data_IF_803948774904
#
_entry.id   IF_803948774904
#
_cell.length_a   1.000
_cell.length_b   1.000
_cell.length_c   1.000
_cell.angle_alpha   90.00
_cell.angle_beta   90.00
_cell.angle_gamma   90.00
#
_symmetry.space_group_name_H-M   'P 1'
#
loop_
_entity.id
_entity.type
_entity.pdbx_description
1 polymer ?
#
# COMPACT_ATOMS: atom_id res chain seq x y z
N UNK A 1 30.70 -21.36 13.18
CA UNK A 1 30.65 -20.45 12.56
C UNK A 1 30.25 -20.56 11.18
N UNK A 2 29.45 -20.64 10.68
CA UNK A 2 29.24 -20.25 9.12
C UNK A 2 28.40 -19.34 8.76
N UNK A 3 29.27 -18.43 8.43
CA UNK A 3 28.44 -16.98 7.67
C UNK A 3 27.91 -17.68 5.88
N UNK A 4 26.52 -17.98 6.09
CA UNK A 4 26.35 -18.20 5.02
C UNK A 4 25.55 -16.38 4.71
N UNK A 5 26.77 -16.55 3.24
CA UNK A 5 26.58 -14.91 2.40
C UNK A 5 25.02 -15.60 1.87
N UNK A 6 24.09 -15.39 2.07
CA UNK A 6 22.79 -15.20 1.34
C UNK A 6 22.53 -13.62 0.30
N UNK A 7 22.96 -14.26 -0.68
CA UNK A 7 22.46 -13.57 -2.04
C UNK A 7 20.95 -13.35 -1.80
N UNK A 8 20.74 -11.87 -1.35
CA UNK A 8 19.16 -11.65 -1.55
C UNK A 8 19.11 -11.39 -2.96
N UNK A 9 18.36 -12.48 -4.07
CA UNK A 9 18.37 -12.00 -4.71
C UNK A 9 17.16 -11.13 -4.76
N UNK A 10 17.02 -10.12 -5.43
CA UNK A 10 16.47 -8.39 -5.15
C UNK A 10 15.10 -8.95 -6.03
N UNK A 11 13.69 -9.13 -5.41
CA UNK A 11 12.52 -9.48 -5.91
C UNK A 11 12.41 -8.47 -7.41
N UNK A 12 11.96 -9.08 -8.10
CA UNK A 12 12.27 -8.59 -9.91
C UNK A 12 10.33 -8.66 -10.39
N UNK A 13 10.01 -7.49 -10.45
CA UNK A 13 7.97 -7.73 -11.22
C UNK A 13 8.30 -8.41 -12.48
N UNK A 14 8.36 -9.47 -13.05
CA UNK A 14 8.46 -9.57 -14.45
C UNK A 14 7.22 -10.14 -15.08
N UNK A 15 5.80 -10.20 -14.18
CA UNK A 15 4.51 -10.34 -14.61
C UNK A 15 4.13 -9.75 -13.54
N UNK A 16 2.95 -9.04 -14.29
CA UNK A 16 1.94 -8.51 -13.65
C UNK A 16 0.53 -8.59 -14.56
N UNK A 17 -0.67 -8.92 -13.72
CA UNK A 17 -2.14 -8.99 -14.80
C UNK A 17 -3.13 -8.33 -13.75
N UNK A 18 -4.03 -7.66 -14.20
CA UNK A 18 -5.12 -7.35 -13.28
C UNK A 18 -5.98 -8.60 -14.00
N UNK A 19 -6.44 -9.19 -12.21
CA UNK A 19 -7.37 -10.31 -12.31
C UNK A 19 -9.07 -10.35 -11.82
N UNK A 20 -9.22 -9.37 -11.08
CA UNK A 20 -10.74 -9.03 -10.97
C UNK A 20 -10.81 -7.67 -10.17
N UNK A 21 -12.23 -7.22 -10.24
CA UNK A 21 -12.73 -6.22 -9.38
C UNK A 21 -13.18 -7.34 -8.35
N UNK A 22 -13.95 -7.01 -6.96
CA UNK A 22 -14.61 -7.31 -5.91
C UNK A 22 -15.36 -6.24 -5.41
N UNK A 23 -16.67 -6.96 -5.04
CA UNK A 23 -17.46 -5.87 -3.79
C UNK A 23 -17.22 -6.50 -2.84
N UNK A 24 -17.47 -8.37 -2.83
CA UNK A 24 -17.80 -8.89 -2.03
C UNK A 24 -16.73 -10.37 -1.80
N UNK A 25 -16.31 -10.97 -0.66
CA UNK A 25 -15.32 -11.79 -0.43
C UNK A 25 -15.33 -13.08 -1.33
N UNK A 26 -16.34 -13.48 -1.69
CA UNK A 26 -16.68 -14.77 -2.93
C UNK A 26 -16.25 -14.41 -4.25
N UNK A 27 -15.89 -13.13 -4.36
CA UNK A 27 -15.58 -12.92 -5.52
C UNK A 27 -13.90 -12.70 -5.67
N UNK A 28 -13.38 -12.81 -4.62
CA UNK A 28 -11.97 -12.77 -4.30
C UNK A 28 -11.47 -14.10 -5.36
N UNK A 29 -10.31 -14.10 -6.01
CA UNK A 29 -9.17 -14.84 -6.53
C UNK A 29 -9.18 -16.38 -5.13
N UNK A 30 -9.73 -17.12 -6.27
CA UNK A 30 -9.64 -18.76 -5.31
C UNK A 30 -8.45 -19.36 -5.05
N UNK A 31 -6.95 -18.81 -5.81
CA UNK A 31 -5.82 -19.52 -5.95
C UNK A 31 -4.85 -19.24 -4.73
N UNK A 32 -5.51 -18.82 -3.27
CA UNK A 32 -4.78 -18.64 -1.99
C UNK A 32 -3.55 -18.38 -2.16
N UNK A 33 -2.97 -17.46 -3.38
CA UNK A 33 -2.17 -16.37 -2.77
C UNK A 33 -2.02 -15.60 -2.12
N UNK A 34 -0.96 -14.97 -1.06
CA UNK A 34 -0.86 -14.24 -0.36
C UNK A 34 -1.58 -12.28 -0.98
N UNK A 35 -1.95 -12.10 -0.35
CA UNK A 35 -2.45 -10.50 -0.06
C UNK A 35 -1.60 -9.70 0.03
N UNK A 36 -1.03 -8.48 -0.39
CA UNK A 36 -0.59 -7.37 0.00
C UNK A 36 -1.55 -5.90 -0.11
N UNK A 37 -2.50 -5.58 0.99
CA UNK A 37 -3.18 -4.46 0.43
C UNK A 37 -3.01 -3.35 0.56
N UNK A 38 -3.09 -2.40 -0.71
CA UNK A 38 -3.09 -1.03 -0.76
C UNK A 38 -4.08 0.11 -0.12
N UNK A 39 -3.89 0.48 0.89
CA UNK A 39 -4.77 2.00 1.74
C UNK A 39 -3.96 3.36 1.59
N UNK A 40 -5.17 4.22 1.28
CA UNK A 40 -4.83 5.44 1.29
C UNK A 40 -5.42 6.65 0.85
N UNK A 41 -5.51 7.76 0.98
CA UNK A 41 -6.75 8.26 0.39
C UNK A 41 -6.91 8.67 -0.71
N UNK A 42 -7.79 9.02 -1.56
CA UNK A 42 -8.49 9.51 -2.77
C UNK A 42 -7.14 10.01 -3.23
N UNK A 43 -6.38 10.04 -4.35
CA UNK A 43 -5.62 10.67 -5.28
C UNK A 43 -4.59 10.61 -4.75
N UNK A 44 -3.82 9.72 -3.42
CA UNK A 44 -2.87 9.71 -2.82
C UNK A 44 -1.22 9.12 -3.57
N UNK A 45 -2.26 8.28 -4.98
CA UNK A 45 -1.50 7.89 -5.87
C UNK A 45 -0.92 6.45 -5.98
N UNK A 46 -2.08 5.52 -5.18
CA UNK A 46 -2.36 4.04 -5.27
C UNK A 46 -2.41 3.68 -6.35
N UNK A 47 -2.98 3.76 -8.08
CA UNK A 47 -2.88 3.18 -9.12
C UNK A 47 -1.79 3.59 -9.89
N UNK A 48 -1.24 4.85 -9.64
CA UNK A 48 -0.14 5.15 -10.24
C UNK A 48 1.19 4.44 -9.42
N UNK A 49 1.38 4.31 -7.99
CA UNK A 49 2.59 3.24 -7.64
C UNK A 49 2.13 1.76 -7.97
N UNK A 50 1.37 1.18 -8.42
CA UNK A 50 1.40 -0.23 -8.92
C UNK A 50 1.89 0.00 -10.08
N UNK A 51 1.08 0.98 -11.10
CA UNK A 51 2.11 1.08 -12.64
C UNK A 51 2.83 0.95 -12.69
N UNK A 52 3.87 1.84 -11.40
CA UNK A 52 5.29 2.01 -11.54
C UNK A 52 6.15 0.47 -11.33
N UNK A 53 5.51 -0.13 -10.41
CA UNK A 53 6.89 -1.06 -9.31
C UNK A 53 6.09 -2.02 -10.49
N UNK A 54 5.08 -2.00 -11.03
CA UNK A 54 5.21 -3.41 -12.57
C UNK A 54 5.92 -3.20 -13.86
N UNK A 55 6.53 -1.95 -14.16
CA UNK A 55 6.78 -1.41 -14.78
C UNK A 55 5.45 -1.43 -16.18
N UNK A 56 4.16 -1.19 -15.83
CA UNK A 56 3.10 -1.05 -17.04
C UNK A 56 1.95 -0.09 -16.62
N UNK A 57 2.08 0.84 -17.87
CA UNK A 57 2.06 2.16 -17.52
C UNK A 57 -0.12 2.30 -17.60
N UNK A 58 -0.65 1.05 -17.93
CA UNK A 58 -1.93 0.71 -17.78
C UNK A 58 -2.62 0.05 -17.23
N UNK A 59 -1.44 -0.88 -16.24
CA UNK A 59 -2.41 -2.00 -15.65
C UNK A 59 -3.50 -2.02 -14.62
N UNK A 60 -3.51 -0.72 -13.81
CA UNK A 60 -4.21 -0.31 -12.87
C UNK A 60 -4.65 1.52 -13.40
N UNK A 61 -5.89 1.61 -13.45
CA UNK A 61 -6.80 2.50 -14.18
C UNK A 61 -6.47 3.66 -13.28
N UNK A 62 -5.62 5.12 -13.72
CA UNK A 62 -5.12 6.00 -13.03
C UNK A 62 -6.50 6.80 -13.03
N UNK A 63 -7.28 7.26 -12.41
CA UNK A 63 -8.32 8.54 -12.66
C UNK A 63 -7.83 9.73 -12.10
N UNK A 64 -7.87 10.93 -12.44
CA UNK A 64 -8.00 12.36 -11.26
C UNK A 64 -9.09 12.99 -11.10
N UNK A 65 -10.29 11.95 -11.15
CA UNK A 65 -11.60 12.37 -10.75
C UNK A 65 -11.74 11.46 -9.52
N UNK A 66 -12.25 11.95 -8.31
CA UNK A 66 -12.61 11.13 -6.74
C UNK A 66 -13.52 10.48 -6.75
N UNK A 67 -13.56 8.79 -6.71
CA UNK A 67 -14.82 8.77 -6.29
C UNK A 67 -15.07 6.99 -7.46
N UNK A 68 -13.57 6.93 -8.34
CA UNK A 68 -13.78 5.80 -9.10
C UNK A 68 -14.06 4.47 -8.75
N UNK A 69 -13.14 4.28 -7.83
CA UNK A 69 -12.59 2.95 -7.43
C UNK A 69 -13.38 3.22 -6.36
N UNK A 70 -14.27 2.03 -6.41
CA UNK A 70 -15.48 1.55 -5.49
C UNK A 70 -15.49 0.10 -5.16
N UNK A 71 -14.29 -1.15 -5.57
CA UNK A 71 -13.88 -1.67 -5.91
C UNK A 71 -12.57 -2.28 -5.35
N UNK A 72 -12.50 -3.51 -4.90
CA UNK A 72 -11.43 -4.29 -4.34
C UNK A 72 -11.10 -4.65 -5.33
N UNK A 73 -9.57 -4.06 -5.88
CA UNK A 73 -9.18 -4.46 -7.29
C UNK A 73 -8.05 -5.24 -7.03
N UNK A 74 -7.71 -6.78 -7.87
CA UNK A 74 -6.82 -7.59 -7.70
C UNK A 74 -6.04 -7.74 -8.99
N UNK A 75 -4.59 -7.50 -8.25
CA UNK A 75 -3.05 -7.35 -9.63
C UNK A 75 -2.77 -8.96 -9.11
N UNK A 76 -2.22 -9.61 -9.88
CA UNK A 76 -1.00 -10.87 -9.95
C UNK A 76 0.20 -10.38 -10.07
N UNK A 77 1.04 -10.57 -8.92
CA UNK A 77 2.29 -10.46 -9.65
C UNK A 77 3.01 -11.69 -9.47
N UNK A 78 4.09 -11.52 -10.83
CA UNK A 78 4.79 -13.05 -10.49
C UNK A 78 4.13 -14.33 -10.69
N UNK A 79 3.17 -14.47 -10.69
CA UNK A 79 1.69 -15.54 -9.96
C UNK A 79 2.46 -16.00 -8.52
N UNK A 80 2.83 -15.34 -7.84
CA UNK A 80 3.35 -15.41 -6.44
C UNK A 80 2.34 -14.49 -5.19
N UNK A 81 1.77 -13.30 -5.57
CA UNK A 81 0.74 -12.79 -5.23
C UNK A 81 0.54 -12.00 -5.64
N UNK A 82 -0.43 -11.30 -4.20
CA UNK A 82 -1.60 -10.00 -5.13
C UNK A 82 -1.20 -8.82 -4.70
N UNK A 83 -1.16 -7.90 -5.47
CA UNK A 83 -1.46 -6.06 -4.85
C UNK A 83 -2.75 -5.80 -4.75
N UNK A 84 -3.18 -5.37 -3.76
CA UNK A 84 -5.02 -5.65 -3.58
C UNK A 84 -4.99 -4.01 -3.63
N UNK A 85 -5.73 -3.58 -4.31
CA UNK A 85 -6.29 -1.70 -4.62
C UNK A 85 -7.18 -1.56 -3.72
N UNK A 86 -7.39 -1.64 -2.66
CA UNK A 86 -8.48 -1.08 -1.62
C UNK A 86 -9.22 0.59 -2.07
N UNK A 87 -10.65 0.71 -1.81
CA UNK A 87 -10.98 2.21 -2.19
C UNK A 87 -10.28 2.64 -1.46
N UNK A 88 -10.23 3.99 -2.33
CA UNK A 88 -9.26 5.77 -1.48
C UNK A 88 -10.32 6.06 -0.32
N UNK A 89 -10.00 6.39 0.99
CA UNK A 89 -10.66 7.25 2.05
C UNK A 89 -10.64 8.66 1.49
N UNK A 90 -11.18 9.38 2.93
CA UNK A 90 -11.15 10.69 2.92
C UNK A 90 -11.74 11.74 1.53
N UNK A 91 -12.50 11.41 0.98
CA UNK A 91 -13.96 11.85 -0.31
C UNK A 91 -14.81 13.10 0.78
N UNK A 92 -14.18 14.34 0.65
CA UNK A 92 -14.74 15.16 1.40
C UNK A 92 -16.48 15.71 1.08
N UNK A 93 -16.46 14.94 -0.47
CA UNK A 93 -17.69 15.59 -1.25
C UNK A 93 -18.55 14.54 -1.38
N UNK A 94 -18.56 13.14 -0.62
CA UNK A 94 -19.34 11.65 -0.67
C UNK A 94 -20.31 11.89 0.70
N UNK A 95 -21.53 11.18 0.41
CA UNK A 95 -22.24 10.92 1.99
C UNK A 95 -21.51 10.58 2.29
N UNK A 96 -22.00 10.66 3.40
CA UNK A 96 -21.97 9.65 4.98
C UNK A 96 -22.13 8.79 4.55
N UNK A 97 -23.24 7.66 4.22
CA UNK A 97 -23.68 6.36 4.39
C UNK A 97 -22.61 5.57 3.33
N UNK A 98 -22.38 6.48 2.12
CA UNK A 98 -21.23 5.73 1.24
C UNK A 98 -20.12 5.69 2.28
N UNK A 99 -19.07 6.63 2.94
CA UNK A 99 -17.92 6.63 3.72
C UNK A 99 -18.13 5.25 4.63
N UNK A 100 -19.58 5.38 5.14
CA UNK A 100 -19.60 4.23 6.16
C UNK A 100 -19.41 2.88 5.70
N UNK A 101 -19.86 2.77 4.32
CA UNK A 101 -20.00 1.61 3.65
C UNK A 101 -18.56 1.17 2.88
N UNK A 102 -17.86 2.12 2.55
CA UNK A 102 -16.30 2.30 2.65
C UNK A 102 -15.37 1.30 3.71
N UNK A 103 -15.53 2.06 4.73
CA UNK A 103 -14.98 1.88 6.16
C UNK A 103 -15.46 0.16 5.84
N UNK A 104 -16.86 -0.03 6.20
CA UNK A 104 -17.17 -1.53 6.49
C UNK A 104 -16.35 -2.27 5.84
N UNK A 105 -16.50 -1.89 3.81
CA UNK A 105 -15.86 -2.88 3.20
C UNK A 105 -13.94 -3.00 3.55
N UNK A 106 -13.65 -2.21 3.34
CA UNK A 106 -12.23 -1.99 4.32
C UNK A 106 -11.75 -2.93 5.43
N UNK A 107 -12.48 -2.61 6.74
CA UNK A 107 -12.36 -3.22 7.60
C UNK A 107 -12.80 -4.71 8.02
N UNK A 108 -14.10 -5.13 6.81
CA UNK A 108 -14.31 -6.58 6.56
C UNK A 108 -13.31 -6.98 5.43
N UNK A 109 -12.32 -6.77 4.97
CA UNK A 109 -11.26 -7.21 4.07
C UNK A 109 -10.23 -7.49 4.89
N UNK A 110 -9.69 -6.52 6.07
CA UNK A 110 -8.58 -6.40 6.86
C UNK A 110 -8.92 -7.63 7.53
N UNK A 111 -10.31 -7.89 8.06
CA UNK A 111 -10.57 -8.77 9.43
C UNK A 111 -10.69 -10.30 9.06
N UNK A 112 -11.07 -10.45 7.24
CA UNK A 112 -11.77 -11.65 6.69
C UNK A 112 -10.79 -11.91 5.73
N UNK A 113 -9.80 -11.67 5.62
CA UNK A 113 -9.19 -12.05 4.15
C UNK A 113 -7.63 -13.39 5.09
N UNK A 114 -8.10 -14.07 4.78
CA UNK A 114 -6.68 -15.27 5.38
C UNK A 114 -5.56 -15.00 4.89
N UNK A 115 -5.65 -14.79 3.81
CA UNK A 115 -4.33 -14.71 2.60
C UNK A 115 -3.72 -12.77 2.70
N UNK A 116 -4.40 -12.31 3.42
CA UNK A 116 -3.75 -10.71 3.95
C UNK A 116 -2.22 -11.13 5.03
N UNK A 117 -0.73 -11.09 4.10
CA UNK A 117 0.44 -10.70 4.52
C UNK A 117 0.92 -9.80 5.06
N UNK A 118 0.09 -8.31 4.88
CA UNK A 118 0.25 -7.13 5.09
C UNK A 118 -0.29 -6.04 4.76
N UNK A 119 0.21 -4.98 4.55
CA UNK A 119 -0.63 -3.76 4.01
C UNK A 119 0.39 -2.28 3.82
N UNK A 120 0.10 -1.96 2.59
CA UNK A 120 0.80 -0.44 2.20
C UNK A 120 0.05 0.80 2.42
N UNK A 121 0.30 1.76 3.45
CA UNK A 121 -0.70 2.48 3.51
C UNK A 121 0.11 3.90 3.09
N UNK A 122 -0.46 4.56 2.35
CA UNK A 122 0.04 5.45 1.50
C UNK A 122 -0.57 7.00 1.44
N UNK A 123 0.88 7.85 1.85
CA UNK A 123 0.25 9.28 2.50
C UNK A 123 1.48 10.09 1.46
N UNK A 124 0.26 11.13 0.80
CA UNK A 124 1.11 11.89 0.62
C UNK A 124 1.94 13.20 1.19
N UNK A 125 3.23 12.95 0.68
CA UNK A 125 4.37 13.40 1.28
C UNK A 125 4.32 14.81 1.63
N UNK A 126 3.66 15.58 0.75
CA UNK A 126 3.60 17.46 0.72
C UNK A 126 2.99 17.52 1.90
N UNK A 127 1.96 16.50 2.60
CA UNK A 127 1.39 17.45 3.73
C UNK A 127 1.60 15.92 5.06
N UNK A 128 1.04 16.99 5.77
CA UNK A 128 0.66 15.86 6.99
C UNK A 128 -0.28 14.89 7.19
N UNK A 129 -0.02 13.92 7.62
CA UNK A 129 -0.79 13.04 7.72
C UNK A 129 -2.30 13.11 8.46
N UNK A 130 -3.43 12.62 8.09
CA UNK A 130 -4.84 13.61 8.13
C UNK A 130 -5.40 12.75 9.58
N UNK A 131 -6.32 13.05 10.00
CA UNK A 131 -7.16 12.09 11.25
C UNK A 131 -7.94 10.54 10.45
N UNK A 132 -8.18 10.61 8.90
CA UNK A 132 -8.59 9.47 8.05
C UNK A 132 -7.05 8.94 8.40
N UNK A 133 -5.95 9.30 8.18
CA UNK A 133 -5.01 8.30 7.48
C UNK A 133 -3.95 7.79 8.91
N UNK A 134 -4.64 8.44 10.43
CA UNK A 134 -4.14 7.78 11.58
C UNK A 134 -5.32 7.27 11.93
N UNK A 135 -6.54 7.31 11.35
CA UNK A 135 -7.75 6.44 12.08
C UNK A 135 -7.65 5.24 11.22
N UNK A 136 -7.18 5.01 9.87
CA UNK A 136 -6.37 3.86 8.97
C UNK A 136 -5.54 2.82 9.84
N UNK A 137 -4.31 3.89 10.01
CA UNK A 137 -3.27 3.25 11.07
C UNK A 137 -3.63 2.30 12.17
N UNK A 138 -5.01 3.35 13.11
CA UNK A 138 -5.35 2.43 14.27
C UNK A 138 -5.88 1.04 14.32
N UNK A 139 -6.72 1.26 13.04
CA UNK A 139 -7.26 -0.37 12.05
C UNK A 139 -5.93 -0.93 12.23
N UNK A 140 -5.12 -0.87 11.42
CA UNK A 140 -4.03 -1.67 10.78
C UNK A 140 -3.56 -2.10 12.12
N UNK A 141 -3.18 -1.23 13.11
CA UNK A 141 -2.38 -1.75 14.36
C UNK A 141 -3.49 -2.71 14.62
N UNK A 142 -4.70 -2.16 15.79
CA UNK A 142 -5.49 -3.60 15.80
C UNK A 142 -5.63 -4.68 15.26
N UNK A 143 -5.48 -5.04 14.15
CA UNK A 143 -5.37 -5.88 13.45
C UNK A 143 -3.78 -6.70 13.34
N UNK A 144 -2.94 -6.00 14.39
CA UNK A 144 -1.80 -6.40 14.20
C UNK A 144 -0.92 -6.46 12.80
N UNK A 145 -1.54 -6.02 11.81
CA UNK A 145 -1.14 -5.99 10.33
C UNK A 145 0.17 -5.52 9.92
N UNK A 146 1.64 -6.66 9.56
CA UNK A 146 2.90 -5.94 9.32
C UNK A 146 2.19 -4.56 8.47
N UNK A 147 3.05 -3.64 8.38
CA UNK A 147 2.77 -2.36 7.80
C UNK A 147 3.91 -1.54 7.14
N UNK A 148 3.95 -1.62 6.17
CA UNK A 148 4.80 -0.64 5.57
C UNK A 148 4.01 1.08 4.86
N UNK A 149 4.61 2.29 5.17
CA UNK A 149 4.11 3.36 5.49
C UNK A 149 4.93 3.81 3.62
N UNK A 150 4.07 4.03 2.88
CA UNK A 150 4.44 5.03 1.21
C UNK A 150 4.42 6.41 1.40
N UNK A 151 5.36 7.28 1.68
CA UNK A 151 5.62 8.47 1.44
C UNK A 151 5.00 9.25 -0.29
N UNK A 152 4.00 8.92 -0.98
CA UNK A 152 4.14 9.52 -2.53
C UNK A 152 4.53 10.30 -2.15
N UNK A 153 4.46 11.25 -3.87
CA UNK A 153 4.78 12.43 -4.70
C UNK A 153 6.18 12.51 -4.18
N UNK A 154 6.82 12.81 -4.02
CA UNK A 154 8.50 12.94 -3.57
C UNK A 154 9.22 13.74 -4.70
N UNK A 155 8.49 13.43 -5.55
CA UNK A 155 9.02 14.72 -6.65
C UNK A 155 8.75 15.92 -6.75
N UNK A 156 7.77 16.14 -6.05
CA UNK A 156 7.42 17.75 -5.47
C UNK A 156 7.93 18.39 -4.30
N UNK A 157 8.74 17.40 -3.73
CA UNK A 157 9.52 18.32 -2.70
C UNK A 157 10.98 18.29 -3.07
N UNK A 158 11.77 19.46 -2.72
CA UNK A 158 13.19 19.68 -3.12
C UNK A 158 13.87 18.37 -2.21
N UNK A 159 14.87 18.03 -2.62
CA UNK A 159 15.75 16.54 -1.94
C UNK A 159 16.17 16.79 -0.98
N UNK A 160 16.50 18.03 -0.23
CA UNK A 160 16.56 18.27 1.20
C UNK A 160 15.10 18.41 2.33
N UNK A 161 14.41 18.37 1.54
CA UNK A 161 13.12 18.83 2.24
C UNK A 161 12.23 17.53 2.56
N UNK A 162 13.12 16.13 1.80
CA UNK A 162 12.47 14.84 2.01
C UNK A 162 12.40 13.74 3.35
N UNK A 163 13.47 14.26 3.83
CA UNK A 163 13.92 13.27 4.91
C UNK A 163 13.23 14.14 6.53
N UNK A 164 13.16 15.73 6.57
CA UNK A 164 12.91 16.53 7.34
C UNK A 164 10.67 16.07 7.38
N UNK A 165 10.58 15.88 6.21
CA UNK A 165 8.98 15.76 5.89
C UNK A 165 8.30 14.54 6.57
N UNK A 166 9.64 13.01 6.13
CA UNK A 166 9.26 11.75 6.69
C UNK A 166 9.33 12.01 7.86
N UNK A 167 10.46 12.82 8.92
CA UNK A 167 10.34 12.87 10.17
C UNK A 167 9.29 13.44 10.97
N UNK A 168 8.33 14.49 10.40
CA UNK A 168 7.67 14.53 10.28
C UNK A 168 6.35 13.79 10.74
N UNK A 169 6.52 12.94 9.61
CA UNK A 169 5.22 12.03 9.06
C UNK A 169 4.97 11.27 10.14
N UNK A 170 6.50 10.59 10.16
CA UNK A 170 6.84 9.74 11.82
C UNK A 170 5.88 9.93 12.67
N UNK A 171 6.60 11.12 13.59
CA UNK A 171 6.42 11.95 14.23
C UNK A 171 4.67 12.23 14.84
N UNK A 172 3.91 12.59 13.64
CA UNK A 172 2.33 12.79 13.40
C UNK A 172 1.55 10.62 13.56
N UNK A 173 2.16 10.66 13.11
CA UNK A 173 1.71 8.90 12.89
C UNK A 173 2.04 8.33 13.99
N UNK A 174 2.99 8.85 15.31
CA UNK A 174 3.98 7.94 16.50
C UNK A 174 4.14 6.71 16.06
N UNK A 175 4.22 6.44 15.09
CA UNK A 175 5.27 5.08 14.49
C UNK A 175 6.73 5.19 14.90
N UNK A 176 7.12 3.61 14.91
CA UNK A 176 8.74 3.37 15.64
C UNK A 176 9.34 3.68 14.79
N UNK A 177 10.52 4.29 14.92
CA UNK A 177 11.65 4.42 14.40
C UNK A 177 11.97 3.50 13.27
N UNK A 178 12.21 2.07 13.81
CA UNK A 178 12.42 1.22 12.72
C UNK A 178 11.02 0.66 11.95
N UNK A 179 9.79 1.20 12.00
CA UNK A 179 8.56 1.46 10.99
C UNK A 179 9.27 1.79 9.66
N UNK A 180 9.31 1.35 8.69
CA UNK A 180 9.42 1.51 7.39
C UNK A 180 8.77 3.00 6.69
N UNK A 181 8.87 3.95 6.43
CA UNK A 181 8.44 4.86 5.45
C UNK A 181 9.23 5.72 4.28
N UNK A 182 8.96 5.02 3.83
CA UNK A 182 10.17 5.43 1.91
C UNK A 182 9.32 6.45 1.43
N UNK A 183 9.93 6.99 1.07
CA UNK A 183 9.70 8.25 -0.32
C UNK A 183 9.57 7.56 -1.43
N UNK A 184 8.39 7.56 -2.36
CA UNK A 184 8.06 7.40 -3.15
C UNK A 184 7.50 8.19 -4.50
N UNK A 185 8.34 7.92 -5.72
CA UNK A 185 7.64 9.10 -6.86
C UNK A 185 7.24 8.24 -7.77
N UNK A 186 6.30 8.00 -8.48
CA UNK A 186 5.72 7.61 -9.64
C UNK A 186 6.27 8.59 -10.82
N UNK A 187 6.82 9.51 -10.88
CA UNK A 187 7.26 9.62 -11.80
C UNK A 187 8.76 9.63 -11.95
N UNK A 188 9.75 9.59 -11.03
CA UNK A 188 11.02 9.17 -11.12
C UNK A 188 11.18 7.87 -10.89
N UNK A 189 10.61 6.98 -10.93
CA UNK A 189 10.88 5.97 -9.66
C UNK A 189 11.63 6.26 -8.48
N UNK A 190 12.39 6.69 -7.73
CA UNK A 190 12.41 7.11 -6.72
C UNK A 190 11.51 6.11 -5.42
N UNK A 191 12.40 5.38 -4.95
CA UNK A 191 12.32 4.57 -3.81
C UNK A 191 11.43 3.65 -4.03
N UNK A 192 11.25 2.97 -5.52
CA UNK A 192 10.81 1.66 -5.92
C UNK A 192 11.67 0.16 -5.68
N UNK A 193 12.76 0.65 -5.81
CA UNK A 193 13.68 -0.44 -5.04
C UNK A 193 13.39 -0.98 -3.92
N UNK A 194 13.38 0.19 -3.36
CA UNK A 194 13.12 -0.01 -1.20
C UNK A 194 11.83 -0.33 -1.14
N UNK A 195 10.57 0.03 -2.16
CA UNK A 195 9.67 -0.79 -1.61
C UNK A 195 9.82 -2.18 -2.33
N UNK A 196 10.35 -2.85 -2.98
CA UNK A 196 10.46 -3.64 -3.66
C UNK A 196 11.27 -4.93 -2.76
N UNK A 197 12.12 -4.27 -2.07
CA UNK A 197 13.19 -4.93 -1.18
C UNK A 197 12.45 -5.19 0.30
N UNK A 198 11.46 -3.94 0.66
CA UNK A 198 10.40 -4.20 1.57
C UNK A 198 9.22 -5.00 1.50
N UNK A 199 8.49 -5.34 0.38
CA UNK A 199 7.84 -6.71 0.23
C UNK A 199 8.41 -7.81 -0.25
N UNK A 200 9.33 -7.70 -0.58
CA UNK A 200 10.14 -9.11 -0.78
C UNK A 200 10.43 -9.82 0.95
N UNK A 201 10.80 -8.49 1.81
CA UNK A 201 11.04 -9.07 3.33
C UNK A 201 9.80 -9.47 3.77
N UNK A 202 8.97 -8.75 3.63
CA UNK A 202 7.14 -9.20 3.93
C UNK A 202 6.49 -10.31 3.70
N UNK A 203 6.86 -10.88 2.53
CA UNK A 203 6.90 -12.15 1.85
C UNK A 203 7.23 -13.34 1.80
N UNK A 204 8.47 -13.09 2.34
CA UNK A 204 9.35 -14.33 3.29
C UNK A 204 9.41 -14.32 4.55
N UNK A 205 9.17 -12.85 5.15
CA UNK A 205 9.00 -13.67 6.82
C UNK A 205 8.05 -12.33 7.11
N UNK A 206 6.83 -12.95 6.79
CA UNK A 206 5.47 -11.47 7.49
C UNK A 206 5.72 -11.26 8.84
N UNK A 207 5.67 -12.48 9.99
CA UNK A 207 6.21 -12.22 11.25
C UNK A 207 7.45 -11.14 11.91
N UNK A 208 8.66 -11.66 11.03
CA UNK A 208 9.70 -10.61 11.23
C UNK A 208 9.24 -9.07 11.26
N UNK A 209 8.24 -8.67 10.25
CA UNK A 209 7.26 -7.28 10.45
C UNK A 209 7.24 -6.34 11.01
N UNK A 210 6.95 -7.12 12.38
CA UNK A 210 6.34 -6.10 13.57
C UNK A 210 7.52 -5.16 13.97
N UNK A 211 7.14 -4.49 13.60
CA UNK A 211 7.82 -3.05 13.65
C UNK A 211 7.40 -2.21 15.46
#
# INVERSE_FOLDING_TARGET
>A
MLCLRGEWTRMKVVKAEFITSAVESHQYPADHLPYVALVGKSNVGKSSMINTVTNRSKLAKTSGQPGKTRLVNFYRINDAFYLVDLPGYGFARVPQKERERWGHMIETFLSSSPNLLGIIQLIDIRHNPTEDDMTMLNWISHYEMPLIILATKADKLGKTRIKPQVDKIRRKLAVSMDMPIIPFSSQTGQGKENLLIALDSLLKNPLGFQG
#
